data_IF_904515985235
#
_entry.id   IF_904515985235
#
_cell.length_a   1.000
_cell.length_b   1.000
_cell.length_c   1.000
_cell.angle_alpha   90.00
_cell.angle_beta   90.00
_cell.angle_gamma   90.00
#
_symmetry.space_group_name_H-M   'P 1'
#
loop_
_entity.id
_entity.type
_entity.pdbx_description
1 polymer ?
#
# COMPACT_ATOMS: atom_id res chain seq x y z
N UNK A 1 6.55 16.09 -23.56
CA UNK A 1 5.61 15.12 -22.59
C UNK A 1 6.64 13.92 -21.74
N UNK A 2 7.49 13.45 -22.12
CA UNK A 2 8.76 12.60 -22.06
C UNK A 2 9.27 12.57 -20.18
N UNK A 3 9.25 14.17 -19.64
CA UNK A 3 9.43 14.18 -18.29
C UNK A 3 8.92 13.55 -17.30
N UNK A 4 7.03 13.32 -17.40
CA UNK A 4 6.04 13.22 -16.85
C UNK A 4 5.63 11.86 -16.76
N UNK A 5 6.32 11.07 -17.47
CA UNK A 5 6.42 9.49 -18.20
C UNK A 5 7.39 8.89 -17.31
N UNK A 6 8.24 9.31 -17.40
CA UNK A 6 9.58 9.25 -16.71
C UNK A 6 9.97 9.50 -15.18
N UNK A 7 9.13 10.43 -14.67
CA UNK A 7 8.71 10.39 -13.02
C UNK A 7 7.53 9.28 -12.82
N UNK A 8 6.73 9.42 -13.52
CA UNK A 8 5.55 8.20 -13.19
C UNK A 8 5.93 6.89 -13.75
N UNK A 9 7.30 6.36 -14.59
CA UNK A 9 7.82 5.47 -14.37
C UNK A 9 8.29 5.10 -13.09
N UNK A 10 9.47 5.50 -12.88
CA UNK A 10 10.52 5.97 -11.63
C UNK A 10 9.54 5.92 -10.27
N UNK A 11 8.44 6.67 -9.99
CA UNK A 11 7.07 6.68 -9.19
C UNK A 11 6.75 5.37 -8.77
N UNK A 12 6.78 4.51 -10.10
CA UNK A 12 6.07 2.94 -10.26
C UNK A 12 7.22 1.84 -9.33
N UNK A 13 8.31 2.09 -9.91
CA UNK A 13 9.39 1.44 -10.06
C UNK A 13 9.54 1.37 -7.86
N UNK A 14 10.27 2.69 -7.46
CA UNK A 14 9.78 2.77 -5.89
C UNK A 14 9.16 2.38 -5.34
N UNK A 15 7.43 2.40 -5.45
CA UNK A 15 6.68 1.53 -5.01
C UNK A 15 6.22 0.72 -5.00
N UNK A 16 6.39 -0.17 -6.16
CA UNK A 16 6.92 -1.69 -6.43
C UNK A 16 7.92 -1.86 -4.86
N UNK A 17 9.11 -1.69 -5.21
CA UNK A 17 10.28 -1.88 -4.22
C UNK A 17 9.59 -1.37 -2.79
N UNK A 18 9.23 -0.30 -2.55
CA UNK A 18 8.76 -0.34 -1.49
C UNK A 18 7.32 -1.16 -1.04
N UNK A 19 6.72 -1.74 -1.52
CA UNK A 19 6.36 -2.88 -1.10
C UNK A 19 6.38 -4.08 -0.96
N UNK A 20 7.39 -4.41 -1.65
CA UNK A 20 8.31 -5.66 -1.30
C UNK A 20 8.84 -5.55 0.02
N UNK A 21 9.42 -4.19 0.65
CA UNK A 21 10.09 -4.11 1.83
C UNK A 21 8.96 -4.46 2.75
N UNK A 22 7.90 -3.81 2.42
CA UNK A 22 6.95 -3.71 3.01
C UNK A 22 6.52 -5.55 3.42
N UNK A 23 6.40 -6.62 2.51
CA UNK A 23 5.86 -7.82 2.67
C UNK A 23 7.41 -8.38 3.73
N UNK A 24 8.19 -8.50 3.32
CA UNK A 24 9.34 -9.03 4.03
C UNK A 24 8.96 -8.59 5.25
N UNK A 25 8.92 -7.03 5.91
CA UNK A 25 8.80 -6.23 7.27
C UNK A 25 8.02 -7.49 7.63
N UNK A 26 6.91 -7.35 7.14
CA UNK A 26 5.66 -8.06 7.92
C UNK A 26 5.78 -9.43 8.31
N UNK A 27 6.75 -10.47 7.48
CA UNK A 27 7.30 -11.29 7.79
C UNK A 27 8.17 -11.61 8.93
N UNK A 28 9.23 -10.59 8.30
CA UNK A 28 10.25 -10.73 9.59
C UNK A 28 9.41 -10.18 11.79
N UNK A 29 8.62 -9.72 11.82
CA UNK A 29 7.80 -9.19 12.40
C UNK A 29 6.97 -10.27 12.79
N UNK A 30 6.53 -11.11 12.09
CA UNK A 30 5.95 -12.05 12.47
C UNK A 30 6.80 -13.01 13.20
N UNK A 31 7.98 -13.26 12.83
CA UNK A 31 8.99 -14.61 12.93
C UNK A 31 9.70 -14.01 14.65
N UNK A 32 9.83 -12.84 14.18
CA UNK A 32 10.84 -12.38 15.38
C UNK A 32 10.14 -11.22 16.48
N UNK A 33 8.87 -10.84 16.40
CA UNK A 33 8.09 -9.52 16.84
C UNK A 33 9.03 -8.65 16.77
N UNK A 34 8.18 -7.23 18.03
CA UNK A 34 9.14 -5.71 17.52
C UNK A 34 10.54 -5.93 17.64
N UNK A 35 11.44 -6.85 18.64
CA UNK A 35 12.80 -6.93 18.49
C UNK A 35 13.51 -6.45 17.08
N UNK A 36 12.90 -6.14 16.28
CA UNK A 36 13.39 -5.96 14.66
C UNK A 36 13.57 -4.12 14.43
N UNK A 37 15.04 -3.69 15.18
CA UNK A 37 14.46 -2.33 14.74
C UNK A 37 14.17 -1.70 13.46
N UNK A 38 14.72 -2.37 12.24
CA UNK A 38 13.99 -1.87 11.36
C UNK A 38 13.14 -2.19 10.79
N UNK A 39 12.31 -3.23 11.03
CA UNK A 39 10.78 -4.01 10.15
C UNK A 39 9.80 -4.03 11.62
N UNK A 40 10.10 -2.95 12.44
CA UNK A 40 8.82 -3.37 13.52
C UNK A 40 8.10 -2.24 13.71
N UNK A 41 6.72 -2.36 14.04
CA UNK A 41 5.84 -1.08 14.10
C UNK A 41 4.95 -1.70 12.60
N UNK A 42 5.08 -2.54 11.75
CA UNK A 42 4.43 -2.44 10.31
C UNK A 42 2.77 -3.26 10.54
N UNK A 43 3.20 -4.45 11.47
CA UNK A 43 1.64 -4.91 12.00
C UNK A 43 0.80 -4.12 13.23
N UNK A 44 1.24 -3.50 13.90
CA UNK A 44 0.61 -2.78 15.18
C UNK A 44 0.04 -1.68 14.00
N UNK A 45 0.94 -0.86 13.36
CA UNK A 45 0.03 0.21 12.16
C UNK A 45 -0.96 -0.17 11.15
N UNK A 46 -0.86 -1.27 10.84
CA UNK A 46 -1.58 -2.04 9.97
C UNK A 46 -2.83 -1.99 10.69
N UNK A 47 -2.94 -3.00 11.88
CA UNK A 47 -3.90 -3.40 13.01
C UNK A 47 -4.84 -2.17 13.28
N UNK A 48 -4.48 -1.29 13.68
CA UNK A 48 -4.57 0.47 13.99
C UNK A 48 -5.88 1.03 12.71
N UNK A 49 -4.78 1.03 11.71
CA UNK A 49 -5.95 1.42 10.54
C UNK A 49 -6.99 0.67 10.54
N UNK A 50 -6.56 -0.54 10.11
CA UNK A 50 -8.02 -1.83 10.10
C UNK A 50 -9.29 -1.63 11.15
N UNK A 51 -8.79 -1.01 12.34
CA UNK A 51 -9.48 -1.29 13.66
C UNK A 51 -10.31 0.02 13.17
N UNK A 52 -9.43 1.59 12.95
CA UNK A 52 -10.12 2.61 12.76
C UNK A 52 -11.21 3.06 11.29
N UNK A 53 -11.10 1.81 10.21
CA UNK A 53 -12.10 1.39 9.42
C UNK A 53 -13.03 0.94 9.73
N UNK A 54 -13.16 -0.16 10.78
CA UNK A 54 -13.87 -1.21 10.67
C UNK A 54 -14.63 -0.43 12.23
N UNK A 55 -14.45 0.25 13.10
CA UNK A 55 -15.04 1.06 13.52
C UNK A 55 -16.25 2.39 12.97
N UNK A 56 -15.48 2.89 11.83
CA UNK A 56 -16.43 3.97 11.14
C UNK A 56 -17.70 2.92 9.70
N UNK A 57 -17.29 1.83 9.77
CA UNK A 57 -18.05 0.52 8.73
C UNK A 57 -18.07 1.09 7.74
N UNK A 58 -19.18 1.68 7.17
CA UNK A 58 -19.51 2.52 6.01
C UNK A 58 -18.50 3.14 5.53
N UNK A 59 -18.24 4.23 6.01
CA UNK A 59 -17.20 5.08 5.67
C UNK A 59 -15.68 4.31 5.04
N UNK A 60 -15.03 3.37 5.96
CA UNK A 60 -14.54 2.35 5.54
C UNK A 60 -14.51 1.92 4.51
N UNK A 61 -15.61 1.75 3.93
CA UNK A 61 -15.83 0.94 2.60
C UNK A 61 -15.87 1.27 1.81
N UNK A 62 -16.49 2.64 1.78
CA UNK A 62 -16.21 3.80 0.68
C UNK A 62 -15.14 4.05 0.64
N UNK A 63 -13.85 4.34 1.87
CA UNK A 63 -12.30 4.52 1.39
C UNK A 63 -12.30 3.31 0.81
N UNK A 64 -12.22 1.98 0.75
CA UNK A 64 -11.65 1.08 0.42
C UNK A 64 -12.23 0.95 -1.24
N UNK A 65 -13.31 1.18 -1.76
CA UNK A 65 -13.73 0.62 -2.56
C UNK A 65 -13.19 2.14 -3.73
N UNK A 66 -13.01 3.49 -2.98
CA UNK A 66 -12.14 4.34 -3.98
C UNK A 66 -10.95 3.74 -4.19
N UNK A 67 -10.10 3.16 -3.16
CA UNK A 67 -9.14 2.70 -3.36
C UNK A 67 -8.91 1.41 -4.62
N UNK A 68 -9.50 0.97 -4.28
CA UNK A 68 -9.50 -0.30 -5.38
C UNK A 68 -9.85 0.11 -6.73
N UNK A 69 -10.90 1.30 -6.90
CA UNK A 69 -11.15 1.82 -8.16
C UNK A 69 -9.58 2.83 -8.83
N UNK A 70 -9.14 3.17 -7.52
CA UNK A 70 -7.78 3.99 -8.49
C UNK A 70 -6.58 2.75 -8.91
N UNK A 71 -7.05 1.98 -8.21
CA UNK A 71 -5.66 0.67 -8.59
C UNK A 71 -6.78 0.07 -9.73
N UNK A 72 -7.29 -0.51 -10.00
CA UNK A 72 -8.03 -1.13 -11.01
C UNK A 72 -8.01 0.17 -12.20
N UNK A 73 -8.47 1.58 -12.04
CA UNK A 73 -8.32 2.18 -13.50
C UNK A 73 -7.40 2.61 -13.76
N UNK A 74 -5.81 1.88 -13.53
CA UNK A 74 -4.41 1.90 -14.14
C UNK A 74 -4.29 0.75 -15.35
N UNK A 75 -5.09 -0.01 -15.47
CA UNK A 75 -5.19 -1.46 -16.37
C UNK A 75 -6.27 -0.75 -18.01
N UNK A 76 -6.94 0.19 -17.65
CA UNK A 76 -7.97 0.63 -18.84
C UNK A 76 -6.77 1.44 -19.90
N UNK A 77 -6.61 0.86 -21.31
CA UNK A 77 -6.09 0.78 -22.58
C UNK A 77 -7.02 1.73 -23.14
N UNK A 78 -6.47 3.06 -23.41
CA UNK A 78 -7.18 4.06 -24.70
C UNK A 78 -6.74 3.66 -25.72
N UNK A 79 -8.16 3.08 -26.29
CA UNK A 79 -8.07 2.87 -27.93
C UNK A 79 -8.48 3.82 -28.36
N UNK A 80 -7.69 4.68 -28.94
CA UNK A 80 -8.38 5.67 -30.03
C UNK A 80 -8.25 5.16 -30.94
#
# INVERSE_FOLDING_TARGET
MRFLEEIKRWLGEIVEIALLLVAIGIVFEILFGSTVQFFGGIIPNLTVLLNTLGDNGLVGLIALSIILWLFYRKGAPTHG
#
